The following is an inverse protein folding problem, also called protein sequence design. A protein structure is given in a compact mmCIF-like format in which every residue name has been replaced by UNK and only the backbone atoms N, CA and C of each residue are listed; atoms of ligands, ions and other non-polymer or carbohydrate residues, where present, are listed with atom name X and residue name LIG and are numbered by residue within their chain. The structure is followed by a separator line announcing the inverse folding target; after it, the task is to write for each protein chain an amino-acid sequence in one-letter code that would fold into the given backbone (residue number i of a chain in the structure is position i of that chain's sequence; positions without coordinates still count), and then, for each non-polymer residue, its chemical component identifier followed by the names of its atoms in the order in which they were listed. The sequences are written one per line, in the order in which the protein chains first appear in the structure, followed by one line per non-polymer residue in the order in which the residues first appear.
data_IF_155915293372
#
_entry.id   IF_155915293372
#
_cell.length_a   1.000
_cell.length_b   1.000
_cell.length_c   1.000
_cell.angle_alpha   90.00
_cell.angle_beta   90.00
_cell.angle_gamma   90.00
#
_symmetry.space_group_name_H-M   'P 1'
#
loop_
_entity.id
_entity.type
_entity.pdbx_description
1 polymer ?
#
# COMPACT_ATOMS: atom_id res chain seq x y z
N UNK A 1 4.56 -6.16 10.92
CA UNK A 1 4.57 -5.45 9.54
C UNK A 1 4.74 -6.76 8.59
N UNK A 2 4.51 -7.54 9.16
CA UNK A 2 4.75 -9.27 8.17
C UNK A 2 4.45 -9.17 6.43
N UNK A 3 3.29 -8.95 6.72
CA UNK A 3 2.88 -8.94 4.95
C UNK A 3 3.74 -7.76 3.90
N UNK A 4 3.60 -6.97 4.11
CA UNK A 4 4.44 -5.69 3.36
C UNK A 4 5.85 -6.66 3.45
N UNK A 5 6.79 -6.91 4.54
CA UNK A 5 8.02 -7.31 4.52
C UNK A 5 8.48 -8.39 3.22
N UNK A 6 7.26 -9.29 3.56
CA UNK A 6 7.24 -10.35 2.56
C UNK A 6 7.16 -10.40 1.13
N UNK A 7 6.38 -9.32 0.75
CA UNK A 7 5.63 -8.98 -0.31
C UNK A 7 6.60 -8.12 -1.57
N UNK A 8 7.57 -6.96 -0.41
CA UNK A 8 8.60 -5.75 -0.65
C UNK A 8 9.95 -6.33 -0.96
N UNK A 9 10.43 -7.35 0.33
CA UNK A 9 11.54 -7.53 0.40
C UNK A 9 11.47 -9.16 -0.11
N UNK A 10 11.07 -9.97 0.74
CA UNK A 10 11.65 -11.51 0.38
C UNK A 10 11.15 -11.81 -1.03
N UNK A 11 9.79 -11.30 -1.75
CA UNK A 11 9.35 -11.16 -3.37
C UNK A 11 10.70 -10.52 -4.19
N UNK A 12 11.17 -9.90 -3.85
CA UNK A 12 11.96 -9.34 -4.46
C UNK A 12 13.78 -9.58 -4.59
N UNK A 13 13.53 -10.48 -3.42
CA UNK A 13 15.26 -11.00 -3.11
C UNK A 13 16.26 -10.03 -2.52
N UNK A 14 15.38 -8.70 -1.32
CA UNK A 14 16.35 -7.72 -1.41
C UNK A 14 15.71 -8.12 0.13
N UNK A 15 16.61 -7.61 1.44
CA UNK A 15 16.76 -7.58 2.50
C UNK A 15 15.46 -7.53 3.28
N UNK A 16 15.73 -8.26 4.05
CA UNK A 16 13.80 -8.50 5.00
C UNK A 16 14.12 -8.26 5.98
N UNK A 17 13.42 -7.93 6.87
CA UNK A 17 13.27 -7.91 8.21
C UNK A 17 14.37 -6.61 9.25
N UNK A 18 15.34 -7.54 10.31
CA UNK A 18 16.30 -6.76 10.90
C UNK A 18 17.51 -7.15 9.96
N UNK A 19 17.59 -7.51 9.11
CA UNK A 19 19.02 -7.01 7.78
C UNK A 19 17.87 -5.54 7.27
N UNK A 20 17.37 -5.25 7.09
CA UNK A 20 17.46 -3.90 6.46
C UNK A 20 17.90 -2.61 6.80
N UNK A 21 18.93 -1.72 5.71
CA UNK A 21 20.04 -0.94 6.15
C UNK A 21 18.60 0.10 7.58
N UNK A 22 19.82 0.48 8.04
CA UNK A 22 19.21 1.67 9.37
C UNK A 22 19.29 3.00 8.29
N UNK A 23 18.60 4.23 8.50
CA UNK A 23 18.77 5.34 7.60
C UNK A 23 20.33 6.23 7.97
N UNK A 24 20.51 6.08 9.17
CA UNK A 24 21.82 6.82 9.78
C UNK A 24 22.73 5.61 10.25
N UNK A 25 22.77 4.31 9.55
CA UNK A 25 23.75 3.39 9.58
C UNK A 25 25.07 3.72 9.01
N UNK A 26 24.59 3.91 7.12
CA UNK A 26 25.91 4.56 6.49
C UNK A 26 25.37 4.86 5.51
N UNK A 27 25.69 6.63 5.11
CA UNK A 27 25.31 7.64 4.53
C UNK A 27 26.04 7.71 2.94
N UNK A 28 27.26 6.55 2.75
CA UNK A 28 27.74 6.51 1.65
C UNK A 28 27.16 5.05 0.99
N UNK A 29 26.28 3.88 1.52
CA UNK A 29 26.40 2.58 1.28
C UNK A 29 24.56 2.88 0.38
N UNK A 30 24.65 2.20 -0.47
CA UNK A 30 22.90 1.85 -0.83
C UNK A 30 22.09 0.94 -0.34
N UNK A 31 21.16 1.95 0.07
CA UNK A 31 20.17 1.43 1.11
C UNK A 31 18.98 0.16 1.00
N UNK A 32 19.16 -0.34 -0.89
CA UNK A 32 18.63 -1.29 -1.22
C UNK A 32 17.03 -1.83 -0.97
N UNK A 33 16.37 -0.93 -0.40
CA UNK A 33 14.62 -0.94 -0.61
C UNK A 33 13.78 -1.54 -1.46
N UNK A 34 13.20 -2.37 -0.94
CA UNK A 34 12.38 -2.72 -1.66
C UNK A 34 10.63 -2.48 -1.73
N UNK A 35 10.53 -2.29 -3.16
CA UNK A 35 8.63 -1.32 -2.90
C UNK A 35 8.28 -2.17 -4.20
N UNK A 36 6.79 -2.56 -3.94
CA UNK A 36 6.22 -2.82 -4.57
C UNK A 36 4.94 -2.12 -5.01
N UNK A 37 4.81 -2.52 -6.47
CA UNK A 37 3.55 -1.40 -6.98
C UNK A 37 2.10 -2.82 -7.93
N UNK A 38 1.31 -2.53 -6.88
CA UNK A 38 0.14 -3.66 -7.35
C UNK A 38 -0.83 -2.58 -8.64
N UNK A 39 -1.21 -2.68 -9.52
CA UNK A 39 -1.99 -1.72 -10.58
C UNK A 39 -3.48 -2.98 -11.02
N UNK A 40 -4.30 -2.65 -10.28
CA UNK A 40 -6.08 -3.81 -10.74
C UNK A 40 -6.36 -2.22 -11.78
N UNK A 41 -6.78 -3.24 -13.10
CA UNK A 41 -7.59 -2.14 -14.15
C UNK A 41 -9.13 -3.12 -13.50
N UNK A 42 -10.12 -1.63 -13.14
CA UNK A 42 -11.35 -2.63 -12.86
C UNK A 42 -12.10 -2.79 -13.86
N UNK A 43 -11.43 -2.71 -15.10
CA UNK A 43 -12.40 -3.28 -15.94
C UNK A 43 -12.31 -4.73 -16.52
N UNK A 44 -11.43 -5.45 -15.80
CA UNK A 44 -11.63 -7.09 -16.16
C UNK A 44 -12.57 -7.40 -15.22
N UNK A 45 -12.77 -6.75 -14.28
CA UNK A 45 -13.82 -7.34 -13.28
C UNK A 45 -15.32 -6.91 -13.24
N UNK A 46 -15.47 -5.73 -13.58
CA UNK A 46 -16.75 -4.86 -13.81
C UNK A 46 -16.60 -3.66 -14.74
N UNK A 47 -18.05 -2.95 -14.70
CA UNK A 47 -17.59 -1.70 -15.54
C UNK A 47 -17.28 -0.07 -14.35
N UNK A 48 -16.36 0.07 -15.41
CA UNK A 48 -14.96 1.35 -14.22
C UNK A 48 -16.09 1.88 -14.10
N UNK A 49 -17.54 2.49 -15.20
CA UNK A 49 -18.17 3.72 -14.60
C UNK A 49 -18.88 3.60 -13.48
N UNK A 50 -19.59 2.02 -12.89
CA UNK A 50 -20.28 1.67 -11.38
C UNK A 50 -18.93 1.84 -10.94
N UNK A 51 -17.86 1.35 -11.04
CA UNK A 51 -16.90 1.21 -10.13
C UNK A 51 -16.83 2.73 -9.63
N UNK A 52 -16.49 3.77 -10.26
CA UNK A 52 -16.16 5.21 -10.00
C UNK A 52 -16.93 5.55 -9.21
N UNK A 53 -18.43 4.91 -9.95
CA UNK A 53 -19.69 5.80 -9.33
C UNK A 53 -19.81 5.05 -7.13
N UNK A 54 -19.72 3.77 -7.66
CA UNK A 54 -19.61 3.46 -6.14
C UNK A 54 -18.53 3.72 -4.89
N UNK A 55 -17.42 4.38 -5.58
CA UNK A 55 -16.03 4.72 -4.83
C UNK A 55 -16.84 6.19 -4.71
N UNK A 56 -17.04 7.00 -5.29
CA UNK A 56 -18.10 8.20 -4.76
C UNK A 56 -19.02 8.62 -3.63
N UNK A 57 -19.89 7.37 -4.20
CA UNK A 57 -20.71 7.11 -3.35
C UNK A 57 -20.21 6.58 -1.44
N UNK A 58 -19.30 5.97 -1.65
CA UNK A 58 -18.71 5.32 -0.25
C UNK A 58 -18.08 6.47 0.08
N UNK A 59 -17.40 7.49 -0.21
CA UNK A 59 -16.88 8.61 0.05
C UNK A 59 -17.74 9.51 0.82
N UNK A 60 -18.75 9.57 0.06
CA UNK A 60 -20.12 10.42 0.93
C UNK A 60 -20.76 9.51 2.04
N UNK A 61 -20.94 8.46 1.97
CA UNK A 61 -21.36 8.35 3.20
C UNK A 61 -20.70 7.98 4.23
N UNK A 62 -19.41 7.87 3.81
CA UNK A 62 -18.66 7.67 5.41
C UNK A 62 -18.64 9.26 5.78
N UNK A 63 -18.26 10.20 5.43
CA UNK A 63 -18.29 11.44 5.66
C UNK A 63 -19.60 11.72 6.46
N UNK A 64 -20.77 11.33 5.77
CA UNK A 64 -22.50 11.20 6.16
C UNK A 64 -22.01 10.87 7.83
N UNK A 65 -21.57 10.00 8.24
CA UNK A 65 -21.26 8.88 9.62
C UNK A 65 -21.33 10.32 10.59
N UNK A 66 -22.18 9.97 11.27
CA UNK A 66 -22.15 10.66 12.68
C UNK A 66 -20.73 10.68 13.49
N UNK A 67 -19.80 11.65 13.44
CA UNK A 67 -18.60 11.47 14.22
C UNK A 67 -19.19 11.22 15.65
N UNK A 68 -18.20 10.06 16.71
CA UNK A 68 -18.29 9.65 17.76
C UNK A 68 -18.53 10.57 18.92
N UNK A 69 -19.54 10.70 19.57
CA UNK A 69 -19.58 11.83 21.30
C UNK A 69 -18.59 11.66 21.84
N UNK A 70 -17.54 12.44 22.07
CA UNK A 70 -16.43 12.67 23.38
C UNK A 70 -17.35 12.94 24.23
#
# INVERSE_FOLDING_TARGET
MMMIDILSGILLGLPFGRQVSSMYEDLHAGRNLGQLHLVINPAFFSSCELFRKHISQTMQELNSVKPPRF
#
